data_IF_269341769614
#
_entry.id   IF_269341769614
#
_cell.length_a   1.000
_cell.length_b   1.000
_cell.length_c   1.000
_cell.angle_alpha   90.00
_cell.angle_beta   90.00
_cell.angle_gamma   90.00
#
_symmetry.space_group_name_H-M   'P 1'
#
loop_
_entity.id
_entity.type
_entity.pdbx_description
1 polymer ?
#
# COMPACT_ATOMS: atom_id res chain seq x y z
N UNK A 1 16.50 33.63 19.02
CA UNK A 1 16.44 32.71 17.04
C UNK A 1 15.26 32.27 16.87
N UNK A 2 15.02 33.05 15.32
CA UNK A 2 13.94 33.19 14.75
C UNK A 2 12.94 32.30 14.59
N UNK A 3 11.46 31.75 14.54
CA UNK A 3 11.04 30.88 15.42
C UNK A 3 11.11 30.04 13.09
N UNK A 4 10.79 31.27 12.11
CA UNK A 4 11.20 30.75 10.92
C UNK A 4 12.21 29.67 10.52
N UNK A 5 13.89 29.83 11.44
CA UNK A 5 14.59 29.41 10.71
C UNK A 5 14.57 27.72 11.77
N UNK A 6 14.17 27.90 12.92
CA UNK A 6 13.39 26.56 13.48
C UNK A 6 12.76 25.67 12.51
N UNK A 7 12.03 26.19 12.40
CA UNK A 7 10.36 25.43 11.37
C UNK A 7 11.10 24.92 9.34
N UNK A 8 12.24 25.97 9.56
CA UNK A 8 12.93 25.34 8.20
C UNK A 8 13.88 24.53 8.84
N UNK A 9 14.75 24.40 9.96
CA UNK A 9 15.56 23.30 9.89
C UNK A 9 14.80 21.92 10.48
N UNK A 10 13.71 22.42 11.01
CA UNK A 10 12.86 20.90 11.58
C UNK A 10 12.30 20.17 10.34
N UNK A 11 11.85 20.62 9.12
CA UNK A 11 11.40 20.42 8.14
C UNK A 11 12.54 19.96 7.14
N UNK A 12 13.67 20.60 6.92
CA UNK A 12 14.66 19.94 6.29
C UNK A 12 15.29 18.69 7.28
N UNK A 13 15.86 18.45 8.28
CA UNK A 13 15.65 17.24 9.02
C UNK A 13 15.23 16.18 9.09
N UNK A 14 13.79 16.50 9.29
CA UNK A 14 13.33 15.01 9.36
C UNK A 14 12.16 14.82 8.03
N UNK A 15 12.05 15.58 7.03
CA UNK A 15 11.60 15.64 5.66
C UNK A 15 12.45 15.43 4.20
N UNK A 16 13.40 16.83 4.12
CA UNK A 16 13.79 16.80 3.15
C UNK A 16 15.30 15.47 3.13
N UNK A 17 15.63 16.12 4.09
CA UNK A 17 17.24 15.00 4.48
C UNK A 17 17.41 14.12 4.41
N UNK A 18 16.46 13.15 4.54
CA UNK A 18 15.81 11.60 4.74
C UNK A 18 16.00 11.27 3.57
N UNK A 19 14.50 11.87 2.50
CA UNK A 19 14.15 12.02 1.11
C UNK A 19 15.70 11.44 0.41
N UNK A 20 16.46 13.19 0.70
CA UNK A 20 17.88 13.13 -0.52
C UNK A 20 18.72 11.66 -0.55
N UNK A 21 19.07 11.82 1.44
CA UNK A 21 20.05 10.63 1.40
C UNK A 21 19.33 9.55 1.72
N UNK A 22 18.17 9.06 1.09
CA UNK A 22 17.81 7.52 0.95
C UNK A 22 17.81 6.91 2.72
N UNK A 23 17.49 7.61 3.58
CA UNK A 23 17.77 6.91 4.97
C UNK A 23 16.35 6.38 5.83
N UNK A 24 15.36 6.07 4.64
CA UNK A 24 14.13 5.78 5.58
C UNK A 24 13.42 6.40 5.88
N UNK A 25 12.35 6.08 6.71
CA UNK A 25 11.45 6.67 7.54
C UNK A 25 12.21 6.67 8.80
N UNK A 26 11.83 7.89 9.35
CA UNK A 26 11.73 8.34 10.56
C UNK A 26 10.59 8.43 11.46
N UNK A 27 10.10 8.59 12.18
CA UNK A 27 9.09 8.15 13.28
C UNK A 27 8.03 9.46 13.23
N UNK A 28 8.47 10.46 13.01
CA UNK A 28 7.95 11.23 12.90
C UNK A 28 6.97 11.54 11.71
N UNK A 29 7.96 11.46 10.59
CA UNK A 29 7.54 10.78 9.15
C UNK A 29 6.24 9.98 9.10
N UNK A 30 6.48 8.72 9.77
CA UNK A 30 5.39 7.55 9.85
C UNK A 30 4.03 8.36 10.08
N UNK A 31 4.65 8.97 11.61
CA UNK A 31 3.25 9.80 12.13
C UNK A 31 2.67 10.65 11.17
N UNK A 32 3.11 11.64 10.90
CA UNK A 32 2.67 12.64 9.87
C UNK A 32 2.29 12.11 8.83
N UNK A 33 3.07 10.96 7.86
CA UNK A 33 2.09 10.50 6.58
C UNK A 33 0.72 9.94 7.24
N UNK A 34 0.92 8.90 8.25
CA UNK A 34 -0.43 8.15 8.91
C UNK A 34 -1.90 9.33 9.09
N UNK A 35 -1.50 10.66 9.51
CA UNK A 35 -2.47 11.70 9.84
C UNK A 35 -2.65 12.04 8.28
N UNK A 36 -2.26 12.04 7.68
CA UNK A 36 -2.36 13.20 6.24
C UNK A 36 -2.84 11.72 5.40
N UNK A 37 -2.43 10.76 5.41
CA UNK A 37 -3.50 9.45 4.80
C UNK A 37 -4.89 9.39 5.35
N UNK A 38 -5.04 8.88 7.10
CA UNK A 38 -6.34 9.57 7.47
C UNK A 38 -7.35 10.87 7.41
N UNK A 39 -6.67 11.63 7.01
CA UNK A 39 -7.78 13.02 6.20
C UNK A 39 -8.47 13.15 5.66
N UNK A 40 -7.18 12.60 4.21
CA UNK A 40 -7.75 12.16 3.12
C UNK A 40 -8.77 11.17 2.66
N UNK A 41 -8.29 10.22 3.69
CA UNK A 41 -9.14 8.75 3.49
C UNK A 41 -10.47 9.16 4.02
N UNK A 42 -10.95 10.11 5.39
CA UNK A 42 -12.39 10.58 5.78
C UNK A 42 -12.95 11.49 5.06
N UNK A 43 -11.53 12.62 4.39
CA UNK A 43 -12.73 13.45 3.72
C UNK A 43 -13.13 12.52 2.44
N UNK A 44 -12.51 11.87 1.46
CA UNK A 44 -13.05 11.09 0.49
C UNK A 44 -14.05 10.29 0.73
N UNK A 45 -14.12 9.34 2.08
CA UNK A 45 -14.82 9.12 2.49
C UNK A 45 -17.04 9.79 2.69
N UNK A 46 -16.64 10.59 3.44
CA UNK A 46 -18.03 11.75 3.17
C UNK A 46 -18.67 12.23 2.27
N UNK A 47 -17.17 12.62 0.60
CA UNK A 47 -17.48 12.58 -0.15
C UNK A 47 -18.22 12.01 -0.78
N UNK A 48 -17.59 10.55 -0.88
CA UNK A 48 -17.79 9.14 -1.23
C UNK A 48 -19.94 9.06 -0.64
N UNK A 49 -20.26 9.03 0.53
CA UNK A 49 -21.75 9.02 0.90
C UNK A 49 -22.27 10.20 0.50
N UNK A 50 -21.64 11.63 0.13
CA UNK A 50 -22.53 12.37 -0.88
C UNK A 50 -23.23 12.32 -2.37
N UNK A 51 -22.25 11.61 -2.72
CA UNK A 51 -22.34 11.07 -4.06
C UNK A 51 -23.62 9.80 -3.88
N UNK A 52 -23.64 9.18 -2.78
CA UNK A 52 -24.48 7.91 -2.98
C UNK A 52 -23.53 6.65 -3.36
N UNK A 53 -21.52 6.46 -3.15
CA UNK A 53 -21.11 5.53 -3.94
C UNK A 53 -21.00 4.77 -2.52
N UNK A 54 -21.31 3.26 -2.96
CA UNK A 54 -21.24 2.40 -1.82
C UNK A 54 -19.79 2.17 -1.98
N UNK A 55 -19.60 1.93 -0.91
CA UNK A 55 -17.89 1.51 -0.67
C UNK A 55 -17.85 0.17 -0.36
N UNK A 56 -18.06 -0.93 -0.97
CA UNK A 56 -18.20 -2.04 -1.10
C UNK A 56 -17.17 -3.06 -1.70
N UNK A 57 -17.28 -4.26 -1.91
CA UNK A 57 -16.21 -4.97 -2.80
C UNK A 57 -15.85 -4.12 -4.05
N UNK A 58 -16.58 -3.70 -4.90
CA UNK A 58 -16.25 -3.20 -6.36
C UNK A 58 -14.72 -1.81 -6.32
N UNK A 59 -15.75 -1.05 -4.62
CA UNK A 59 -14.39 -0.13 -4.91
C UNK A 59 -12.99 -0.49 -4.30
N UNK A 60 -13.57 -1.74 -3.64
CA UNK A 60 -12.07 -2.01 -3.26
C UNK A 60 -11.23 -3.16 -4.57
N UNK A 61 -11.90 -3.34 -5.40
CA UNK A 61 -11.10 -3.61 -6.82
C UNK A 61 -10.67 -2.41 -7.80
N UNK A 62 -11.44 -1.52 -7.78
CA UNK A 62 -11.00 -0.39 -8.29
C UNK A 62 -9.82 0.29 -7.32
N UNK A 63 -9.53 0.04 -6.33
CA UNK A 63 -8.64 0.30 -5.21
C UNK A 63 -7.30 -0.74 -5.79
N UNK A 64 -7.72 -1.66 -6.08
CA UNK A 64 -6.50 -2.68 -6.62
C UNK A 64 -5.74 -2.10 -7.50
N UNK A 65 -6.15 -1.60 -8.12
CA UNK A 65 -5.81 -1.60 -10.02
C UNK A 65 -5.16 -0.25 -10.00
N UNK A 66 -5.66 1.33 -9.20
CA UNK A 66 -4.79 2.25 -8.66
C UNK A 66 -3.83 2.16 -7.51
N UNK A 67 -3.55 1.02 -6.67
CA UNK A 67 -2.40 0.64 -6.47
C UNK A 67 -1.73 -0.06 -7.25
N UNK A 68 -2.01 -0.66 -7.84
CA UNK A 68 -1.08 -1.24 -8.94
C UNK A 68 -0.26 0.09 -9.74
N UNK A 69 -1.30 1.15 -10.48
CA UNK A 69 -0.59 2.22 -10.72
C UNK A 69 0.59 2.60 -10.21
N UNK A 70 0.14 2.95 -9.06
CA UNK A 70 1.03 3.65 -7.66
C UNK A 70 2.56 2.79 -7.82
N UNK A 71 2.67 1.77 -7.81
CA UNK A 71 3.07 0.77 -6.88
C UNK A 71 4.69 0.70 -8.74
N UNK A 72 3.65 0.69 -9.80
CA UNK A 72 4.21 0.37 -11.37
C UNK A 72 4.70 1.62 -11.36
N UNK A 73 4.08 2.67 -11.36
CA UNK A 73 5.02 4.36 -11.66
C UNK A 73 5.98 4.49 -10.20
N UNK A 74 6.00 3.81 -9.18
CA UNK A 74 6.96 4.04 -8.35
C UNK A 74 8.21 3.47 -8.34
N UNK A 75 7.90 2.09 -8.97
CA UNK A 75 8.99 0.75 -9.29
C UNK A 75 9.93 1.82 -10.39
N UNK A 76 8.95 2.01 -10.99
CA UNK A 76 9.68 2.52 -12.37
C UNK A 76 10.48 3.93 -12.86
N UNK A 77 10.33 4.50 -11.38
CA UNK A 77 11.19 5.94 -10.91
C UNK A 77 12.19 5.43 -10.02
N UNK A 78 11.53 4.01 -9.51
CA UNK A 78 13.42 3.55 -8.74
C UNK A 78 14.41 3.12 -9.92
N UNK A 79 13.68 2.68 -11.15
CA UNK A 79 14.23 2.22 -11.93
C UNK A 79 14.80 3.18 -13.24
N UNK A 80 14.75 4.77 -12.73
CA UNK A 80 15.64 5.59 -13.52
C UNK A 80 14.46 6.24 -14.73
N UNK A 81 13.37 5.23 -15.57
CA UNK A 81 13.18 5.81 -16.29
C UNK A 81 11.79 7.23 -16.20
N UNK A 82 11.31 7.66 -14.78
CA UNK A 82 10.87 8.66 -14.65
C UNK A 82 11.77 9.61 -13.41
N UNK A 83 11.78 11.06 -13.41
CA UNK A 83 12.69 11.78 -12.97
C UNK A 83 12.47 11.40 -11.53
N UNK A 84 13.42 11.43 -10.25
CA UNK A 84 13.05 11.51 -9.38
C UNK A 84 12.48 13.04 -8.58
N UNK A 85 11.26 13.11 -8.45
CA UNK A 85 10.55 14.42 -7.79
C UNK A 85 9.86 14.10 -6.59
N UNK A 86 9.54 15.34 -5.81
CA UNK A 86 8.83 15.34 -4.84
C UNK A 86 7.71 14.50 -5.21
N UNK A 87 7.06 14.90 -6.25
CA UNK A 87 5.60 13.43 -6.77
C UNK A 87 5.57 12.81 -6.81
N UNK A 88 6.76 12.42 -7.23
CA UNK A 88 6.99 10.68 -7.73
C UNK A 88 7.58 9.87 -6.94
N UNK A 89 7.95 10.84 -5.57
CA UNK A 89 8.68 9.72 -4.19
C UNK A 89 7.67 9.59 -3.20
N UNK A 90 7.32 8.63 -2.16
CA UNK A 90 6.60 9.55 -1.01
C UNK A 90 7.07 10.39 -0.03
N UNK A 91 6.21 11.73 0.09
CA UNK A 91 4.63 11.07 0.49
C UNK A 91 4.10 11.54 -0.44
N UNK A 92 4.98 12.56 -1.45
CA UNK A 92 3.95 13.20 -2.87
C UNK A 92 3.61 12.43 -4.01
N UNK A 93 3.87 11.23 -4.31
CA UNK A 93 3.21 10.10 -5.22
C UNK A 93 2.10 9.80 -4.38
N UNK A 94 1.72 9.24 -3.38
CA UNK A 94 0.47 9.01 -3.07
C UNK A 94 -0.70 10.10 -2.45
N UNK A 95 -0.01 11.30 -2.77
CA UNK A 95 -0.62 12.43 -2.51
C UNK A 95 -1.34 12.25 -4.35
N UNK A 96 -0.55 12.47 -4.99
CA UNK A 96 -0.69 12.83 -6.45
C UNK A 96 -1.65 11.44 -7.07
N UNK A 97 -1.09 10.56 -6.71
CA UNK A 97 -2.13 8.69 -7.50
C UNK A 97 -3.50 9.04 -6.87
N UNK A 98 -3.59 9.15 -5.45
CA UNK A 98 -4.01 9.34 -4.38
C UNK A 98 -5.47 10.39 -5.00
N UNK A 99 -4.96 11.29 -5.16
CA UNK A 99 -6.21 12.46 -5.85
C UNK A 99 -6.55 12.07 -7.54
N UNK A 100 -5.90 11.78 -8.10
CA UNK A 100 -5.66 11.03 -9.16
C UNK A 100 -6.93 9.79 -9.28
N UNK A 101 -6.98 8.85 -7.94
CA UNK A 101 -7.98 8.11 -7.65
C UNK A 101 -9.16 8.69 -7.14
N UNK A 102 -9.16 9.51 -6.43
CA UNK A 102 -10.23 10.09 -5.69
C UNK A 102 -11.05 10.85 -6.96
N UNK A 103 -10.63 11.53 -7.92
CA UNK A 103 -11.31 12.15 -8.84
C UNK A 103 -11.71 11.28 -10.02
N UNK A 104 -11.39 10.13 -10.12
CA UNK A 104 -11.32 8.71 -10.95
C UNK A 104 -13.06 8.80 -10.54
N UNK A 105 -12.88 8.01 -9.34
CA UNK A 105 -13.90 7.69 -8.43
C UNK A 105 -15.07 8.87 -8.76
N UNK A 106 -15.05 9.74 -8.27
CA UNK A 106 -15.90 11.33 -8.21
C UNK A 106 -17.00 11.60 -9.67
N UNK A 107 -15.85 11.32 -10.85
CA UNK A 107 -16.08 11.64 -12.58
C UNK A 107 -17.16 10.50 -12.51
N UNK A 108 -16.21 9.08 -11.95
CA UNK A 108 -17.43 7.86 -12.89
C UNK A 108 -18.61 7.75 -11.56
N UNK A 109 -18.68 8.39 -10.70
CA UNK A 109 -19.87 8.47 -9.80
C UNK A 109 -20.81 9.26 -10.00
N UNK A 110 -20.38 10.22 -10.45
CA UNK A 110 -21.35 11.79 -11.13
C UNK A 110 -21.97 10.62 -12.80
N UNK A 111 -20.94 10.09 -13.37
CA UNK A 111 -21.02 9.95 -15.04
C UNK A 111 -22.40 8.84 -14.70
N UNK A 112 -21.23 7.58 -13.99
CA UNK A 112 -21.97 6.24 -14.53
C UNK A 112 -22.67 5.47 -12.80
N UNK A 113 -23.07 6.47 -11.80
CA UNK A 113 -23.52 6.20 -10.63
C UNK A 113 -23.07 4.86 -10.26
N UNK A 114 -23.97 3.61 -10.31
CA UNK A 114 -24.01 2.24 -9.55
C UNK A 114 -22.85 1.71 -10.21
N UNK A 115 -22.35 2.30 -12.01
CA UNK A 115 -21.66 1.62 -12.60
C UNK A 115 -20.17 2.64 -12.57
N UNK A 116 -19.57 3.42 -11.43
CA UNK A 116 -18.83 3.87 -11.23
C UNK A 116 -17.48 3.16 -11.37
N UNK A 117 -17.31 2.17 -11.25
CA UNK A 117 -16.02 1.19 -11.15
C UNK A 117 -15.41 0.66 -12.79
N UNK A 118 -16.48 0.83 -13.70
CA UNK A 118 -16.19 0.62 -15.36
C UNK A 118 -15.04 1.80 -15.34
N UNK A 119 -15.50 3.14 -15.85
CA UNK A 119 -14.48 4.55 -16.02
C UNK A 119 -13.49 4.24 -15.28
N UNK A 120 -13.75 4.19 -14.02
CA UNK A 120 -12.66 4.31 -12.74
C UNK A 120 -11.75 3.18 -13.25
N UNK A 121 -11.92 2.03 -13.12
CA UNK A 121 -10.83 1.12 -13.80
C UNK A 121 -10.23 1.84 -15.17
N UNK A 122 -10.78 1.92 -16.23
CA UNK A 122 -10.51 2.11 -17.25
C UNK A 122 -9.60 3.06 -17.28
N UNK A 123 -10.00 4.34 -16.64
CA UNK A 123 -8.37 5.64 -16.19
C UNK A 123 -7.18 4.60 -15.32
N UNK A 124 -7.74 4.37 -14.64
CA UNK A 124 -6.06 3.34 -14.08
C UNK A 124 -5.63 2.49 -15.41
N UNK A 125 -6.25 1.77 -15.94
CA UNK A 125 -5.83 0.68 -17.10
C UNK A 125 -4.96 1.01 -18.13
N UNK A 126 -5.14 2.15 -18.48
CA UNK A 126 -4.88 2.54 -19.36
C UNK A 126 -3.13 3.36 -18.85
N UNK A 127 -3.06 4.15 -18.19
CA UNK A 127 -1.40 4.43 -17.61
C UNK A 127 -0.82 3.34 -17.33
N UNK A 128 -1.10 2.09 -16.35
CA UNK A 128 -0.87 1.05 -16.46
C UNK A 128 -0.01 0.14 -17.37
N UNK A 129 -0.84 -0.12 -18.52
CA UNK A 129 -0.73 -0.65 -19.66
C UNK A 129 0.74 -0.07 -20.91
N UNK A 130 0.85 0.56 -20.28
CA UNK A 130 2.00 2.06 -20.97
C UNK A 130 3.01 1.25 -20.01
N UNK A 131 2.98 1.32 -18.29
CA UNK A 131 4.06 1.63 -17.39
C UNK A 131 4.27 -0.41 -17.40
N UNK A 132 3.42 -1.37 -18.03
CA UNK A 132 3.89 -2.59 -17.97
C UNK A 132 4.91 -3.13 -19.47
N UNK A 133 4.35 -2.28 -20.08
CA UNK A 133 5.41 -2.75 -21.27
C UNK A 133 6.79 -1.83 -21.08
N UNK A 134 6.81 -0.37 -20.55
CA UNK A 134 8.20 -0.08 -19.53
C UNK A 134 8.33 -1.32 -18.55
N UNK A 135 7.98 -1.72 -17.91
CA UNK A 135 8.43 -2.66 -16.85
C UNK A 135 9.25 -3.91 -17.54
N UNK A 136 8.20 -4.54 -18.91
CA UNK A 136 8.49 -5.72 -19.07
C UNK A 136 10.01 -5.84 -20.27
N UNK A 137 10.26 -4.45 -20.01
CA UNK A 137 11.67 -4.66 -21.18
C UNK A 137 12.94 -3.96 -19.97
N UNK A 138 12.94 -4.12 -18.15
CA UNK A 138 13.82 -3.90 -17.42
C UNK A 138 13.74 -5.23 -16.53
N UNK A 139 12.90 -6.21 -17.18
CA UNK A 139 12.86 -8.03 -15.91
C UNK A 139 14.37 -7.96 -16.23
N UNK A 140 15.02 -8.53 -14.48
CA UNK A 140 16.37 -9.33 -14.56
C UNK A 140 16.33 -9.76 -13.74
N UNK A 141 15.39 -10.44 -12.73
CA UNK A 141 15.29 -11.15 -11.86
C UNK A 141 13.94 -11.87 -11.91
N UNK A 142 13.25 -12.45 -12.51
CA UNK A 142 12.11 -13.15 -12.99
C UNK A 142 11.65 -14.41 -11.78
N UNK A 143 12.98 -14.71 -10.93
CA UNK A 143 12.78 -15.80 -10.15
C UNK A 143 12.05 -15.42 -8.53
N UNK A 144 12.40 -13.67 -9.03
CA UNK A 144 11.87 -13.17 -7.78
C UNK A 144 10.45 -13.59 -7.28
N UNK A 145 9.91 -13.42 -8.34
CA UNK A 145 7.89 -13.97 -8.30
C UNK A 145 7.86 -15.11 -7.70
N UNK A 146 8.24 -15.65 -8.32
CA UNK A 146 8.34 -17.70 -7.64
C UNK A 146 8.90 -17.52 -6.10
N UNK A 147 9.67 -16.87 -6.16
CA UNK A 147 10.10 -16.83 -4.36
C UNK A 147 9.04 -16.17 -3.60
N UNK A 148 8.26 -14.94 -4.12
CA UNK A 148 7.08 -14.50 -3.26
C UNK A 148 6.00 -15.30 -3.30
N UNK A 149 5.82 -15.36 -4.48
CA UNK A 149 4.58 -16.31 -4.66
C UNK A 149 4.29 -17.68 -3.56
N UNK A 150 5.43 -18.34 -3.67
CA UNK A 150 5.45 -19.60 -2.96
C UNK A 150 5.58 -18.91 -1.11
N UNK A 151 5.92 -18.12 -0.71
CA UNK A 151 6.09 -17.77 0.44
C UNK A 151 4.56 -17.50 0.74
N UNK A 152 4.27 -16.52 -0.19
CA UNK A 152 2.76 -15.92 0.06
C UNK A 152 1.55 -16.91 0.14
N UNK A 153 1.80 -17.48 -0.77
CA UNK A 153 0.74 -19.07 -1.31
C UNK A 153 0.79 -19.68 0.48
N UNK A 154 1.71 -20.13 0.91
CA UNK A 154 1.87 -20.75 1.97
C UNK A 154 1.79 -20.56 3.12
N UNK A 155 1.97 -19.06 3.45
CA UNK A 155 1.90 -18.26 4.21
C UNK A 155 -0.08 -17.63 4.45
N UNK A 156 -0.29 -17.43 3.41
CA UNK A 156 -1.88 -17.29 3.65
C UNK A 156 -2.99 -18.28 3.63
N UNK A 157 -2.66 -19.28 2.91
CA UNK A 157 -3.23 -20.88 3.07
C UNK A 157 -3.27 -21.28 4.62
N UNK A 158 -2.11 -21.00 5.15
CA UNK A 158 -1.58 -21.28 6.76
C UNK A 158 -2.36 -20.64 7.52
N UNK A 159 -2.58 -19.42 7.36
CA UNK A 159 -3.63 -18.45 7.83
C UNK A 159 -4.72 -18.40 8.09
N UNK A 160 -5.23 -18.83 6.56
CA UNK A 160 -6.72 -18.80 6.69
C UNK A 160 -7.13 -20.42 6.97
N UNK A 161 -6.26 -21.69 6.80
CA UNK A 161 -6.64 -22.23 7.83
C UNK A 161 -6.62 -22.34 9.31
N UNK A 162 -5.92 -21.60 10.19
CA UNK A 162 -5.89 -21.25 11.71
C UNK A 162 -7.19 -20.73 11.76
N UNK A 163 -7.33 -19.90 11.00
CA UNK A 163 -8.65 -18.72 11.26
C UNK A 163 -9.81 -19.36 11.35
N UNK A 164 -10.25 -20.50 10.19
CA UNK A 164 -11.05 -21.18 10.44
C UNK A 164 -11.48 -22.43 11.47
N UNK A 165 -10.31 -22.76 11.82
CA UNK A 165 -10.12 -24.09 12.73
C UNK A 165 -10.29 -23.70 14.09
N UNK A 166 -9.97 -22.16 14.11
CA UNK A 166 -10.34 -21.53 15.55
C UNK A 166 -11.71 -21.02 15.23
N UNK A 167 -12.50 -20.87 14.82
CA UNK A 167 -13.92 -20.50 14.71
C UNK A 167 -14.46 -19.03 15.02
N UNK A 168 -13.11 -18.39 15.29
CA UNK A 168 -13.01 -17.04 16.14
C UNK A 168 -13.30 -15.58 15.57
N UNK A 169 -13.62 -16.07 14.17
CA UNK A 169 -13.63 -14.49 13.48
C UNK A 169 -14.69 -14.99 12.19
N UNK A 170 -15.60 -14.43 11.50
CA UNK A 170 -16.33 -14.34 10.19
C UNK A 170 -15.39 -13.32 9.57
N UNK A 171 -14.68 -14.06 8.12
CA UNK A 171 -13.31 -13.41 7.63
C UNK A 171 -14.79 -12.90 6.44
N UNK A 172 -14.79 -11.46 5.87
CA UNK A 172 -15.53 -11.00 5.02
C UNK A 172 -14.31 -11.29 3.65
N UNK A 173 -15.03 -10.69 2.62
CA UNK A 173 -14.36 -11.00 1.46
C UNK A 173 -13.29 -9.68 0.99
N UNK A 174 -13.76 -8.66 1.75
CA UNK A 174 -12.54 -7.50 1.74
C UNK A 174 -11.43 -7.61 3.00
N UNK A 175 -11.78 -8.22 3.99
CA UNK A 175 -10.99 -8.90 4.83
C UNK A 175 -9.88 -9.81 4.53
N UNK A 176 -10.02 -10.82 3.50
CA UNK A 176 -9.10 -11.75 2.51
C UNK A 176 -8.43 -10.87 1.84
N UNK A 177 -9.24 -9.47 1.26
CA UNK A 177 -7.91 -8.52 0.41
C UNK A 177 -6.87 -7.77 0.81
N UNK A 178 -7.76 -7.72 2.29
CA UNK A 178 -6.81 -6.72 3.63
C UNK A 178 -5.29 -7.80 3.73
N UNK A 179 -6.10 -8.81 4.46
CA UNK A 179 -4.70 -9.88 4.75
C UNK A 179 -4.09 -10.43 3.32
N UNK A 180 -4.30 -10.64 2.47
CA UNK A 180 -3.63 -11.21 1.42
C UNK A 180 -2.22 -10.25 1.03
N UNK A 181 -2.76 -8.52 1.18
CA UNK A 181 -1.90 -7.40 0.52
C UNK A 181 -1.13 -7.16 1.66
N UNK A 182 -1.47 -7.22 3.26
CA UNK A 182 -0.12 -7.64 3.80
C UNK A 182 0.86 -8.47 3.58
N UNK A 183 0.19 -9.81 3.47
CA UNK A 183 1.10 -10.99 3.05
C UNK A 183 2.22 -10.52 1.90
N UNK A 184 1.44 -10.40 1.00
CA UNK A 184 2.39 -9.73 -0.14
C UNK A 184 3.17 -8.35 -0.11
N UNK A 185 3.11 -7.79 0.99
CA UNK A 185 4.47 -6.79 1.61
C UNK A 185 4.96 -7.66 2.41
N UNK A 186 4.47 -8.53 2.98
CA UNK A 186 5.37 -9.68 4.29
C UNK A 186 6.44 -10.62 3.18
N UNK A 187 6.09 -10.70 2.48
CA UNK A 187 6.50 -12.02 1.89
C UNK A 187 8.08 -11.39 0.51
N UNK A 188 6.96 -10.09 0.22
CA UNK A 188 8.19 -9.41 -0.94
C UNK A 188 9.23 -8.82 -0.15
N UNK A 189 9.36 -8.45 0.94
CA UNK A 189 10.27 -7.64 1.67
C UNK A 189 11.11 -8.56 2.63
N UNK A 190 10.68 -10.05 2.77
CA UNK A 190 11.50 -10.98 3.35
C UNK A 190 12.77 -11.60 2.36
N UNK A 191 11.89 -11.53 1.02
CA UNK A 191 12.60 -12.75 0.01
C UNK A 191 13.33 -11.23 -0.14
N UNK A 192 12.71 -10.17 -0.38
CA UNK A 192 13.94 -8.74 -0.94
C UNK A 192 15.25 -8.62 0.08
N UNK A 193 15.08 -8.84 1.26
CA UNK A 193 16.41 -8.43 2.31
C UNK A 193 17.06 -9.82 2.56
N UNK A 194 16.77 -10.70 1.96
CA UNK A 194 17.25 -12.16 2.62
C UNK A 194 18.02 -12.78 1.59
N UNK A 195 17.50 -12.63 0.31
CA UNK A 195 17.91 -12.81 -1.50
C UNK A 195 18.55 -11.49 -1.58
N UNK A 196 17.99 -10.91 -1.75
CA UNK A 196 18.29 -9.76 -3.11
C UNK A 196 19.04 -8.69 -2.12
N UNK A 197 19.36 -8.93 -0.47
CA UNK A 197 20.10 -7.65 0.06
C UNK A 197 19.51 -6.32 0.09
N UNK A 198 18.39 -6.29 0.32
CA UNK A 198 17.56 -5.26 0.30
C UNK A 198 17.97 -4.60 2.05
N UNK A 199 17.22 -3.48 1.95
CA UNK A 199 17.26 -2.73 3.30
C UNK A 199 15.63 -2.47 3.76
N UNK A 200 15.23 -2.75 4.92
CA UNK A 200 13.92 -2.25 5.37
C UNK A 200 14.11 -0.82 5.51
N UNK A 201 12.75 0.01 4.94
CA UNK A 201 13.12 1.71 5.23
C UNK A 201 11.80 1.77 7.00
N UNK A 202 11.70 0.89 7.16
CA UNK A 202 10.33 1.25 8.49
C UNK A 202 11.14 0.90 9.63
N UNK A 203 10.94 1.82 10.95
CA UNK A 203 11.51 1.20 11.93
C UNK A 203 11.12 -0.02 12.64
N UNK A 204 9.94 0.59 12.76
CA UNK A 204 9.15 -1.01 13.40
C UNK A 204 9.14 -2.19 12.87
N UNK A 205 8.93 -2.99 11.59
CA UNK A 205 9.48 -4.00 10.78
C UNK A 205 11.27 -4.06 11.42
N UNK A 206 11.77 -2.98 10.85
CA UNK A 206 13.61 -2.90 10.58
C UNK A 206 13.79 -3.60 12.34
N UNK A 207 13.16 -3.24 13.81
CA UNK A 207 13.30 -3.52 14.88
C UNK A 207 12.64 -5.01 14.90
N UNK A 208 12.42 -5.71 14.51
CA UNK A 208 11.62 -6.98 14.94
C UNK A 208 12.81 -7.69 13.68
N UNK A 209 13.03 -7.68 12.64
CA UNK A 209 13.93 -8.17 11.40
C UNK A 209 15.57 -8.38 12.40
N UNK A 210 16.41 -7.28 12.85
CA UNK A 210 17.02 -7.17 13.43
C UNK A 210 17.72 -8.02 14.31
N UNK A 211 16.06 -8.61 15.25
CA UNK A 211 16.38 -9.48 16.73
C UNK A 211 16.08 -11.33 16.36
N UNK A 212 15.14 -11.22 14.96
CA UNK A 212 14.01 -12.66 14.61
C UNK A 212 14.69 -12.62 13.22
N UNK A 213 15.61 -12.01 12.22
CA UNK A 213 15.50 -12.04 10.91
C UNK A 213 14.24 -12.03 10.22
N UNK A 214 14.47 -11.85 8.56
CA UNK A 214 13.71 -11.11 7.73
C UNK A 214 12.46 -11.83 7.86
N UNK A 215 11.79 -12.88 8.33
CA UNK A 215 11.21 -13.87 7.86
C UNK A 215 10.42 -13.53 9.06
N UNK A 216 10.66 -13.25 10.16
CA UNK A 216 9.99 -12.60 11.34
C UNK A 216 8.27 -11.71 11.13
N UNK A 217 8.69 -11.06 9.81
CA UNK A 217 7.56 -9.75 9.60
C UNK A 217 5.95 -10.44 9.55
N UNK A 218 6.66 -11.80 8.72
CA UNK A 218 5.15 -12.65 8.31
C UNK A 218 4.64 -13.19 9.48
N UNK A 219 4.80 -13.81 10.17
CA UNK A 219 3.90 -13.61 11.74
C UNK A 219 3.32 -12.51 12.44
N UNK A 220 4.09 -11.13 12.16
CA UNK A 220 3.48 -10.23 12.71
C UNK A 220 2.75 -9.47 12.13
N UNK A 221 2.89 -9.47 10.37
CA UNK A 221 2.02 -8.75 9.80
C UNK A 221 0.60 -9.89 10.27
N UNK A 222 0.57 -11.14 9.86
CA UNK A 222 -0.47 -11.66 10.43
C UNK A 222 -1.23 -11.16 11.77
N UNK A 223 -0.56 -11.19 12.97
CA UNK A 223 -0.75 -10.26 14.25
C UNK A 223 -1.63 -9.53 13.87
N UNK A 224 -1.04 -8.42 13.37
CA UNK A 224 -1.27 -7.31 13.12
C UNK A 224 -2.82 -7.31 12.43
N UNK A 225 -3.03 -8.08 10.91
CA UNK A 225 -3.97 -7.62 10.17
C UNK A 225 -4.71 -8.16 10.98
N UNK A 226 -5.09 -9.24 11.81
CA UNK A 226 -6.37 -9.64 12.69
C UNK A 226 -7.01 -9.40 13.62
N UNK A 227 -5.82 -8.76 14.38
CA UNK A 227 -6.14 -8.01 15.30
C UNK A 227 -7.32 -6.28 15.17
N UNK A 228 -6.61 -5.92 13.91
CA UNK A 228 -7.07 -4.59 13.19
C UNK A 228 -8.22 -4.81 12.47
N UNK A 229 -8.72 -6.06 11.86
CA UNK A 229 -9.27 -6.82 11.01
C UNK A 229 -10.98 -6.62 12.43
N UNK A 230 -10.13 -7.68 13.00
CA UNK A 230 -11.13 -7.81 13.93
C UNK A 230 -12.22 -6.55 15.48
N UNK A 231 -11.21 -5.92 15.53
CA UNK A 231 -11.31 -4.44 15.87
C UNK A 231 -12.47 -3.37 14.88
N UNK A 232 -11.80 -3.72 13.35
CA UNK A 232 -13.00 -3.09 12.39
C UNK A 232 -13.99 -3.50 12.54
N UNK A 233 -14.31 -4.86 12.41
CA UNK A 233 -15.49 -5.83 12.75
C UNK A 233 -16.55 -5.86 13.86
N UNK A 234 -15.74 -5.71 14.72
CA UNK A 234 -16.75 -4.95 16.28
C UNK A 234 -16.61 -3.85 16.44
N UNK A 235 -16.12 -2.98 16.61
CA UNK A 235 -16.13 -1.47 16.68
C UNK A 235 -16.87 -0.43 15.95
N UNK A 236 -16.65 -0.78 14.10
CA UNK A 236 -17.10 0.38 13.12
C UNK A 236 -18.42 -0.31 12.67
N UNK A 237 -19.72 0.58 13.11
CA UNK A 237 -21.05 -0.35 12.98
C UNK A 237 -21.12 0.30 11.79
N UNK A 238 -20.56 1.81 11.50
CA UNK A 238 -21.02 1.93 9.91
C UNK A 238 -20.52 0.97 8.73
N UNK A 239 -20.57 0.40 7.75
CA UNK A 239 -20.30 -0.30 7.11
C UNK A 239 -19.70 -0.07 6.01
N UNK A 240 -19.74 1.69 5.48
CA UNK A 240 -19.25 2.05 4.47
C UNK A 240 -17.83 2.73 5.15
N UNK A 241 -17.85 3.45 6.52
CA UNK A 241 -16.73 3.51 7.25
C UNK A 241 -15.68 2.24 7.53
N UNK A 242 -16.43 0.99 7.44
CA UNK A 242 -15.98 -0.01 8.13
C UNK A 242 -14.98 -0.22 7.04
N UNK A 243 -15.49 -0.43 5.69
CA UNK A 243 -15.14 -1.22 4.36
C UNK A 243 -13.84 -0.01 4.04
N UNK A 244 -14.32 0.97 4.24
CA UNK A 244 -12.85 2.07 3.62
C UNK A 244 -11.94 1.85 4.29
N UNK A 245 -11.65 1.79 5.62
CA UNK A 245 -10.53 1.37 6.20
C UNK A 245 -9.83 0.14 6.15
N UNK A 246 -10.64 -1.21 6.22
CA UNK A 246 -10.18 -2.20 5.46
C UNK A 246 -9.41 -1.96 4.38
N UNK A 247 -10.10 -1.41 2.96
CA UNK A 247 -9.40 -1.19 1.93
C UNK A 247 -8.10 -0.21 2.23
N UNK A 248 -8.36 0.58 3.12
CA UNK A 248 -7.22 1.41 3.46
C UNK A 248 -5.70 0.22 4.03
N UNK A 249 -6.58 -0.48 4.71
CA UNK A 249 -5.27 -1.77 4.92
C UNK A 249 -4.55 -2.37 4.47
N UNK A 250 -5.66 -2.93 2.87
CA UNK A 250 -5.42 -3.55 2.01
C UNK A 250 -4.00 -2.18 1.38
N UNK A 251 -4.77 -1.46 1.07
CA UNK A 251 -3.67 -0.67 0.23
C UNK A 251 -2.29 -0.74 0.79
N UNK A 252 -1.72 -0.08 2.32
CA UNK A 252 -1.05 0.19 2.90
C UNK A 252 0.03 -1.24 2.90
N UNK A 253 -0.91 -2.87 2.51
CA UNK A 253 0.14 -3.86 2.70
C UNK A 253 0.69 -3.44 1.11
N UNK A 254 -0.82 -3.45 0.22
CA UNK A 254 -0.07 -4.31 -1.39
C UNK A 254 0.73 -3.31 -2.18
N UNK A 255 0.47 -1.84 -1.67
CA UNK A 255 2.05 -0.70 -2.29
C UNK A 255 3.13 -0.89 -1.73
N UNK A 256 3.42 -1.27 -0.65
CA UNK A 256 4.72 -1.37 -0.40
C UNK A 256 5.22 -2.70 -0.81
N UNK A 257 4.18 -3.83 -0.67
CA UNK A 257 4.41 -5.46 -0.97
C UNK A 257 4.76 -5.41 -2.77
N UNK A 258 4.10 -4.96 -3.35
CA UNK A 258 4.32 -4.64 -4.93
C UNK A 258 5.36 -4.03 -5.50
N UNK A 259 5.62 -2.69 -5.21
CA UNK A 259 6.20 -1.78 -5.08
C UNK A 259 7.91 -2.75 -5.09
N UNK A 260 8.26 -3.41 -3.60
CA UNK A 260 9.47 -4.06 -3.71
C UNK A 260 9.48 -5.00 -4.42
N UNK A 261 8.64 -6.33 -4.54
CA UNK A 261 8.35 -7.03 -5.85
C UNK A 261 8.76 -6.11 -7.29
N UNK A 262 8.74 -5.34 -7.40
CA UNK A 262 8.58 -4.62 -9.14
C UNK A 262 9.80 -4.41 -8.86
N UNK A 263 10.25 -3.89 -7.63
CA UNK A 263 11.74 -3.09 -7.82
C UNK A 263 12.92 -4.63 -7.63
N UNK A 264 12.50 -5.31 -6.82
CA UNK A 264 13.45 -6.57 -7.52
C UNK A 264 13.69 -7.23 -8.37
N UNK A 265 12.65 -7.57 -9.00
CA UNK A 265 12.43 -8.39 -10.31
C UNK A 265 12.82 -7.34 -11.35
N UNK A 266 13.20 -6.12 -11.16
CA UNK A 266 13.94 -5.20 -12.06
C UNK A 266 15.54 -5.05 -11.72
N UNK A 267 15.58 -5.44 -10.11
CA UNK A 267 17.36 -5.81 -9.83
C UNK A 267 17.19 -3.89 -9.11
N UNK A 268 16.33 -2.99 -9.02
CA UNK A 268 16.75 -1.85 -8.53
C UNK A 268 16.26 -1.01 -6.84
#
# INVERSE_FOLDING_TARGET
>A
MNGMLLIREFIYRYYIYPIDTKQGYNLIQEITYGILLFVMVYTFYRICLKLKIAIDRRFAEVTVFYVILITLMRALVDAGLFPRLYYTVTPGIVVAVGIYYMISIIISGILLKKRYYLLSIAMAVVPILYMLFEFSSRITHPEAIVYVSVILLLSYYLLIYIVEKLKKAKIERIDKYAIFSQLVDASATSVGIEVYHYWEQHPVPRFFMDYFGPYSIIPLKMLVVLLVLDIFNKEVKDDNLRNILKITVMALGLAPGLRNLFRTVMGV
#
